data_IF_822149410025
#
_entry.id   IF_822149410025
#
_cell.length_a   1.000
_cell.length_b   1.000
_cell.length_c   1.000
_cell.angle_alpha   90.00
_cell.angle_beta   90.00
_cell.angle_gamma   90.00
#
_symmetry.space_group_name_H-M   'P 1'
#
loop_
_entity.id
_entity.type
_entity.pdbx_description
1 polymer ?
#
# COMPACT_ATOMS: atom_id res chain seq x y z
N UNK A 1 -1.47 -16.86 -23.19
CA UNK A 1 -2.40 -17.34 -22.20
C UNK A 1 -1.69 -16.91 -20.66
N UNK A 2 -2.18 -15.94 -20.11
CA UNK A 2 -1.60 -15.95 -18.99
C UNK A 2 -1.11 -16.85 -17.64
N UNK A 3 -0.78 -16.72 -16.78
CA UNK A 3 -0.33 -18.00 -15.55
C UNK A 3 -2.03 -17.66 -14.40
N UNK A 4 -2.13 -18.96 -14.02
CA UNK A 4 -2.57 -18.62 -13.03
C UNK A 4 -2.36 -17.90 -11.80
N UNK A 5 -3.10 -17.01 -10.92
CA UNK A 5 -3.09 -15.71 -10.05
C UNK A 5 -3.86 -16.44 -9.09
N UNK A 6 -3.48 -16.12 -7.62
CA UNK A 6 -4.16 -15.73 -6.65
C UNK A 6 -4.29 -14.47 -6.24
N UNK A 7 -5.59 -13.67 -6.31
CA UNK A 7 -5.84 -11.93 -5.72
C UNK A 7 -6.33 -12.63 -4.44
N UNK A 8 -5.54 -11.66 -3.68
CA UNK A 8 -5.04 -11.70 -1.97
C UNK A 8 -5.26 -10.38 -1.22
N UNK A 9 -6.14 -10.14 -0.67
CA UNK A 9 -7.03 -8.76 -0.30
C UNK A 9 -6.96 -8.99 1.16
N UNK A 10 -6.33 -8.23 2.47
CA UNK A 10 -5.79 -8.05 3.72
C UNK A 10 -7.25 -7.33 4.19
N UNK A 11 -8.49 -7.97 4.99
CA UNK A 11 -9.80 -6.90 5.38
C UNK A 11 -9.75 -7.07 7.04
N UNK A 12 -9.70 -5.92 7.16
CA UNK A 12 -10.30 -5.72 8.78
C UNK A 12 -11.34 -4.64 9.45
N UNK A 13 -12.15 -4.24 8.43
CA UNK A 13 -13.18 -3.65 7.88
C UNK A 13 -14.46 -4.01 8.81
N UNK A 14 -16.18 -2.80 8.00
CA UNK A 14 -16.76 -3.74 8.79
C UNK A 14 -17.63 -4.66 7.99
N UNK A 15 -18.56 -5.32 8.22
CA UNK A 15 -19.30 -5.93 7.43
C UNK A 15 -20.10 -5.60 6.03
N UNK A 16 -20.84 -4.46 5.56
CA UNK A 16 -21.35 -3.86 4.65
C UNK A 16 -19.14 -3.65 3.67
N UNK A 17 -18.17 -3.18 4.43
CA UNK A 17 -17.11 -2.38 3.38
C UNK A 17 -16.89 -4.37 3.26
N UNK A 18 -17.04 -5.49 3.68
CA UNK A 18 -16.56 -6.67 3.02
C UNK A 18 -17.76 -7.24 1.71
N UNK A 19 -18.79 -6.45 2.22
CA UNK A 19 -19.59 -6.76 0.95
C UNK A 19 -19.52 -6.38 -0.30
N UNK A 20 -19.25 -5.23 0.10
CA UNK A 20 -18.70 -4.38 -1.08
C UNK A 20 -16.95 -4.52 -1.76
N UNK A 21 -16.40 -5.05 -0.86
CA UNK A 21 -14.91 -5.60 -1.37
C UNK A 21 -15.47 -6.52 -2.42
N UNK A 22 -16.23 -7.58 -1.86
CA UNK A 22 -16.55 -9.06 -2.55
C UNK A 22 -17.01 -8.40 -4.03
N UNK A 23 -18.12 -8.03 -3.92
CA UNK A 23 -18.50 -7.56 -5.09
C UNK A 23 -17.50 -6.33 -6.00
N UNK A 24 -16.36 -5.99 -5.48
CA UNK A 24 -15.01 -4.79 -5.99
C UNK A 24 -14.14 -7.05 -6.98
N UNK A 25 -14.30 -7.71 -6.12
CA UNK A 25 -13.55 -8.84 -6.48
C UNK A 25 -13.91 -9.91 -7.47
N UNK A 26 -15.06 -9.67 -7.47
CA UNK A 26 -16.28 -10.40 -8.45
C UNK A 26 -16.37 -9.88 -9.38
N UNK A 27 -16.49 -8.36 -9.99
CA UNK A 27 -16.13 -8.01 -10.91
C UNK A 27 -14.67 -7.87 -11.78
N UNK A 28 -13.48 -8.69 -11.10
CA UNK A 28 -12.40 -9.10 -11.79
C UNK A 28 -12.84 -10.31 -13.23
N UNK A 29 -11.87 -10.28 -14.59
CA UNK A 29 -12.04 -10.96 -15.24
C UNK A 29 -11.15 -12.41 -14.82
N UNK A 30 -11.38 -13.04 -14.00
CA UNK A 30 -11.05 -14.65 -12.93
C UNK A 30 -11.59 -15.28 -13.95
N UNK A 31 -9.99 -16.21 -13.88
CA UNK A 31 -10.18 -17.48 -14.98
C UNK A 31 -10.70 -19.20 -14.13
N UNK A 32 -10.78 -19.59 -14.58
CA UNK A 32 -11.37 -20.88 -13.97
C UNK A 32 -9.89 -21.45 -12.92
N UNK A 33 -9.26 -21.29 -12.70
CA UNK A 33 -7.39 -21.53 -11.97
C UNK A 33 -7.02 -20.30 -11.74
N UNK A 34 -7.97 -19.48 -10.85
CA UNK A 34 -7.58 -18.54 -10.50
C UNK A 34 -8.56 -18.35 -8.90
N UNK A 35 -7.40 -17.93 -7.74
CA UNK A 35 -8.19 -17.39 -6.48
C UNK A 35 -8.72 -16.23 -6.33
N UNK A 36 -9.77 -16.39 -5.87
CA UNK A 36 -10.09 -14.56 -5.05
C UNK A 36 -10.10 -14.84 -4.15
N UNK A 37 -9.27 -14.17 -2.98
CA UNK A 37 -8.92 -14.59 -1.50
C UNK A 37 -9.06 -13.32 -0.45
N UNK A 38 -9.81 -13.42 0.40
CA UNK A 38 -10.05 -12.00 1.31
C UNK A 38 -9.66 -12.72 2.74
N UNK A 39 -8.37 -12.22 3.32
CA UNK A 39 -7.77 -12.44 4.33
C UNK A 39 -8.53 -11.59 5.49
N UNK A 40 -9.64 -12.16 6.22
CA UNK A 40 -10.24 -11.18 7.48
C UNK A 40 -9.18 -11.39 8.60
N UNK A 41 -9.00 -10.07 9.10
CA UNK A 41 -7.46 -10.34 10.04
C UNK A 41 -8.87 -8.57 11.05
N UNK A 42 -10.03 -9.46 11.21
CA UNK A 42 -10.91 -8.98 12.27
C UNK A 42 -10.52 -9.93 13.48
N UNK A 43 -10.94 -9.50 14.26
CA UNK A 43 -11.25 -10.46 15.90
C UNK A 43 -11.30 -10.91 15.79
N UNK A 44 -12.67 -11.52 15.01
CA UNK A 44 -13.77 -12.67 14.71
C UNK A 44 -13.79 -12.55 13.36
N UNK A 45 -12.91 -13.49 12.97
CA UNK A 45 -13.30 -13.72 11.40
C UNK A 45 -14.07 -14.52 11.15
N UNK A 46 -14.61 -14.52 10.26
CA UNK A 46 -15.67 -15.48 9.44
C UNK A 46 -15.57 -15.96 8.60
N UNK A 47 -14.84 -17.15 8.56
CA UNK A 47 -14.22 -17.97 7.39
C UNK A 47 -15.23 -18.45 6.33
N UNK A 48 -15.34 -18.44 5.29
CA UNK A 48 -16.27 -19.31 4.54
C UNK A 48 -16.34 -18.97 2.68
N UNK A 49 -17.22 -19.27 2.10
CA UNK A 49 -17.42 -18.64 0.80
C UNK A 49 -18.51 -17.81 0.26
N UNK A 50 -18.43 -16.82 -0.37
CA UNK A 50 -19.43 -15.80 -0.82
C UNK A 50 -19.11 -15.84 -2.21
N UNK A 51 -19.93 -16.28 -3.10
CA UNK A 51 -19.49 -16.48 -4.52
C UNK A 51 -18.11 -17.54 -4.92
N UNK A 52 -17.24 -16.76 -5.96
CA UNK A 52 -16.16 -17.30 -6.32
C UNK A 52 -14.83 -16.75 -4.88
N UNK A 53 -15.50 -16.09 -4.28
CA UNK A 53 -14.28 -15.54 -3.35
C UNK A 53 -14.62 -16.50 -2.06
N UNK A 54 -13.26 -16.87 -2.00
CA UNK A 54 -12.62 -17.65 -0.26
C UNK A 54 -12.61 -16.59 0.90
N UNK A 55 -13.16 -16.41 1.78
CA UNK A 55 -12.88 -16.02 2.94
C UNK A 55 -11.54 -16.45 3.63
N UNK A 56 -10.69 -16.17 3.83
CA UNK A 56 -9.66 -17.03 4.88
C UNK A 56 -9.26 -16.18 6.22
N UNK A 57 -9.65 -16.90 7.20
CA UNK A 57 -9.33 -16.57 8.81
C UNK A 57 -7.95 -16.05 8.89
N UNK A 58 -7.74 -14.81 8.94
CA UNK A 58 -6.39 -14.21 9.56
C UNK A 58 -6.11 -13.96 10.96
N UNK A 59 -6.57 -14.57 11.77
CA UNK A 59 -6.65 -14.21 13.15
C UNK A 59 -5.16 -14.33 13.78
N UNK A 60 -5.07 -13.56 14.64
CA UNK A 60 -3.56 -13.59 15.30
C UNK A 60 -3.21 -11.39 15.50
N UNK A 61 -1.97 -11.81 14.64
CA UNK A 61 -1.18 -10.21 14.27
C UNK A 61 -2.28 -9.40 13.65
N UNK A 62 -2.80 -8.35 14.24
CA UNK A 62 -3.13 -6.90 13.24
C UNK A 62 -2.22 -6.67 12.50
N UNK A 63 -1.99 -6.88 11.56
CA UNK A 63 -1.45 -6.49 10.14
C UNK A 63 -1.61 -6.75 9.22
N UNK A 64 -1.78 -5.79 7.94
CA UNK A 64 -1.45 -6.21 6.71
C UNK A 64 -1.13 -7.17 6.24
N UNK A 65 0.64 -7.39 6.54
CA UNK A 65 1.56 -8.60 6.10
C UNK A 65 1.36 -9.92 7.01
N UNK A 66 0.71 -9.96 7.98
CA UNK A 66 0.11 -11.21 8.31
C UNK A 66 -0.88 -11.69 7.78
N UNK A 67 -2.13 -10.44 7.07
CA UNK A 67 -2.99 -10.66 6.62
C UNK A 67 -2.95 -11.80 4.94
N UNK A 68 -1.77 -10.79 4.76
CA UNK A 68 -1.30 -11.40 3.11
C UNK A 68 -1.06 -12.71 3.22
N UNK A 69 0.09 -12.75 4.44
CA UNK A 69 0.59 -14.11 4.27
C UNK A 69 -0.67 -15.27 4.74
N UNK A 70 -1.39 -14.91 5.53
CA UNK A 70 -2.47 -16.02 5.58
C UNK A 70 -3.18 -16.28 4.53
N UNK A 71 -3.53 -15.33 3.56
CA UNK A 71 -3.83 -15.34 2.24
C UNK A 71 -3.22 -16.36 1.18
N UNK A 72 -1.76 -16.10 1.76
CA UNK A 72 -0.63 -16.35 0.58
C UNK A 72 -0.34 -17.83 0.85
N UNK A 73 -0.50 -18.21 2.04
CA UNK A 73 -0.45 -19.77 2.26
C UNK A 73 -1.76 -20.39 1.96
N UNK A 74 -2.96 -19.67 1.53
CA UNK A 74 -4.15 -20.85 1.01
C UNK A 74 -4.09 -20.54 -0.64
N UNK A 75 -3.63 -19.81 -1.20
CA UNK A 75 -3.39 -19.26 -2.55
C UNK A 75 -2.61 -20.95 -3.15
N UNK A 76 -3.10 -20.84 -4.56
CA UNK A 76 -2.68 -21.86 -5.55
C UNK A 76 -2.14 -21.51 -6.73
N UNK A 77 -2.42 -19.83 -7.30
CA UNK A 77 -1.92 -19.51 -8.27
C UNK A 77 -0.22 -19.52 -8.30
N UNK A 78 0.37 -18.88 -9.40
CA UNK A 78 1.55 -18.94 -9.89
C UNK A 78 2.41 -17.85 -9.59
N UNK A 79 1.58 -16.57 -8.98
CA UNK A 79 1.22 -15.65 -8.77
C UNK A 79 0.58 -15.48 -8.05
N UNK A 80 0.73 -14.62 -6.80
CA UNK A 80 -0.06 -13.86 -6.03
C UNK A 80 0.13 -12.01 -5.80
N UNK A 81 -1.09 -12.03 -6.65
CA UNK A 81 -1.93 -10.90 -6.70
C UNK A 81 -2.30 -9.62 -5.43
N UNK A 82 -1.68 -8.99 -4.83
CA UNK A 82 -2.05 -8.26 -3.58
C UNK A 82 -2.73 -6.69 -4.14
N UNK A 83 -3.91 -6.80 -3.74
CA UNK A 83 -4.66 -5.72 -3.64
C UNK A 83 -5.44 -5.05 -2.32
N UNK A 84 -5.22 -3.78 -2.16
CA UNK A 84 -5.90 -2.99 -0.70
C UNK A 84 -7.27 -3.60 -0.75
N UNK A 85 -7.90 -3.41 0.54
CA UNK A 85 -9.31 -3.37 0.69
C UNK A 85 -10.35 -2.13 0.18
N UNK A 86 -9.26 -1.15 0.11
CA UNK A 86 -9.95 0.36 -0.16
C UNK A 86 -9.68 0.69 -1.79
N UNK A 87 -8.94 -0.12 -2.07
CA UNK A 87 -8.61 -0.36 -3.73
C UNK A 87 -9.93 -0.53 -5.04
N UNK A 88 -10.34 -0.08 -5.99
CA UNK A 88 -11.09 -0.52 -6.76
C UNK A 88 -10.19 -0.80 -7.83
N UNK A 89 -10.06 -2.35 -8.11
CA UNK A 89 -9.26 -2.78 -9.87
C UNK A 89 -10.32 -2.52 -10.47
N UNK A 90 -9.36 -3.16 -11.72
CA UNK A 90 -10.41 -2.65 -12.94
C UNK A 90 -10.76 -4.10 -13.66
N UNK A 91 -11.83 -4.44 -14.35
CA UNK A 91 -11.79 -5.90 -14.57
C UNK A 91 -10.62 -6.53 -14.97
N UNK A 92 -9.72 -5.84 -15.89
CA UNK A 92 -8.85 -6.51 -16.27
C UNK A 92 -7.28 -6.64 -16.34
N UNK A 93 -7.46 -6.19 -14.61
CA UNK A 93 -6.60 -6.14 -13.69
C UNK A 93 -5.40 -7.09 -14.26
N UNK A 94 -6.23 -8.38 -14.15
CA UNK A 94 -5.38 -9.44 -13.82
C UNK A 94 -4.63 -9.95 -15.45
N UNK A 95 -5.21 -9.59 -16.21
CA UNK A 95 -4.77 -9.44 -17.57
C UNK A 95 -3.32 -8.88 -18.15
N UNK A 96 -3.47 -7.19 -17.64
CA UNK A 96 -3.17 -6.18 -17.93
C UNK A 96 -1.29 -6.60 -17.17
N UNK A 97 -1.55 -7.40 -16.03
CA UNK A 97 -0.03 -7.76 -14.91
C UNK A 97 0.81 -8.12 -15.98
N UNK A 98 0.29 -9.54 -17.16
CA UNK A 98 0.60 -10.41 -17.89
C UNK A 98 0.61 -9.53 -19.39
N UNK A 99 0.33 -8.98 -19.80
CA UNK A 99 0.78 -8.16 -21.11
C UNK A 99 1.65 -6.97 -21.18
N UNK A 100 2.93 -7.00 -21.63
CA UNK A 100 3.62 -7.98 -22.13
C UNK A 100 3.99 -9.48 -20.67
N UNK A 101 4.15 -10.86 -21.32
CA UNK A 101 4.74 -11.22 -20.19
C UNK A 101 5.84 -10.88 -19.50
N UNK A 102 6.02 -11.32 -18.51
CA UNK A 102 6.66 -10.91 -17.43
C UNK A 102 8.34 -11.34 -18.01
N UNK A 103 9.19 -11.39 -17.61
CA UNK A 103 10.71 -11.79 -17.54
C UNK A 103 11.08 -12.94 -16.83
N UNK A 104 11.52 -14.27 -17.06
CA UNK A 104 12.06 -14.98 -16.32
C UNK A 104 12.68 -14.96 -14.76
N UNK A 105 13.38 -13.72 -14.68
CA UNK A 105 13.77 -13.35 -13.05
C UNK A 105 12.75 -12.34 -12.64
N UNK A 106 12.03 -11.76 -13.14
CA UNK A 106 10.90 -10.97 -12.48
C UNK A 106 10.21 -11.44 -11.26
N UNK A 107 10.58 -11.28 -10.41
CA UNK A 107 10.01 -11.42 -8.99
C UNK A 107 8.34 -10.71 -8.60
N UNK A 108 8.47 -9.51 -9.25
CA UNK A 108 7.75 -9.05 -8.70
C UNK A 108 7.20 -7.49 -9.73
N UNK A 109 5.58 -7.46 -9.92
CA UNK A 109 5.36 -6.37 -10.95
C UNK A 109 4.55 -5.95 -10.31
N UNK A 110 4.95 -4.44 -10.34
CA UNK A 110 4.39 -3.17 -9.95
C UNK A 110 2.87 -2.47 -10.56
N UNK A 111 1.85 -2.28 -10.02
CA UNK A 111 0.79 -2.23 -10.77
C UNK A 111 0.90 -0.55 -10.57
N UNK A 112 0.01 0.25 -11.34
CA UNK A 112 -0.20 1.86 -11.13
C UNK A 112 -1.05 1.95 -10.19
N UNK A 113 -1.53 3.00 -9.52
CA UNK A 113 -2.37 3.35 -8.22
C UNK A 113 -2.66 4.72 -8.58
N UNK A 114 -3.76 5.10 -8.80
CA UNK A 114 -4.47 6.73 -8.91
C UNK A 114 -5.64 6.63 -7.56
N UNK A 115 -5.10 8.19 -7.09
CA UNK A 115 -5.68 8.06 -5.76
C UNK A 115 -7.47 8.87 -6.48
N UNK A 116 -8.02 8.37 -6.37
CA UNK A 116 -9.80 9.10 -6.29
C UNK A 116 -10.71 9.61 -5.34
N UNK A 117 -11.35 10.78 -5.59
CA UNK A 117 -12.14 11.22 -4.41
C UNK A 117 -13.26 10.91 -4.60
N UNK A 118 -13.91 10.13 -3.53
CA UNK A 118 -15.09 10.05 -3.27
C UNK A 118 -16.23 10.95 -2.76
N UNK A 119 -15.44 11.62 -1.88
CA UNK A 119 -16.41 13.12 -1.12
C UNK A 119 -15.14 13.71 -1.38
N UNK A 120 -15.69 15.18 -2.00
CA UNK A 120 -14.74 16.33 -2.64
C UNK A 120 -14.37 16.93 -1.40
N UNK A 121 -14.00 16.60 -0.07
CA UNK A 121 -13.71 17.25 1.11
C UNK A 121 -12.11 17.75 0.44
N UNK A 122 -11.58 19.16 1.71
CA UNK A 122 -10.72 19.81 1.37
C UNK A 122 -9.35 18.34 1.34
N UNK A 123 -9.30 17.48 2.53
CA UNK A 123 -8.41 16.56 2.16
C UNK A 123 -7.93 15.62 1.48
N UNK A 124 -9.51 15.40 0.83
CA UNK A 124 -9.28 14.30 -0.31
C UNK A 124 -8.75 15.02 -1.57
N UNK A 125 -8.92 16.43 -1.94
CA UNK A 125 -8.55 17.21 -2.95
C UNK A 125 -6.56 17.62 -2.85
N UNK A 126 -6.43 17.24 -1.23
CA UNK A 126 -5.19 17.56 -1.03
C UNK A 126 -4.10 16.54 -1.33
N UNK A 127 -4.97 15.03 -0.62
CA UNK A 127 -4.47 13.84 -1.01
C UNK A 127 -3.85 12.99 -2.57
N UNK A 128 -4.82 13.93 -3.40
CA UNK A 128 -5.14 13.69 -5.07
C UNK A 128 -4.21 14.67 -5.78
N UNK A 129 -4.48 16.04 -5.17
CA UNK A 129 -3.22 16.94 -5.68
C UNK A 129 -1.23 16.99 -5.13
N UNK A 130 -1.31 16.33 -4.42
CA UNK A 130 0.01 15.79 -3.99
C UNK A 130 0.15 14.54 -4.45
N UNK A 131 -0.08 13.66 -5.09
CA UNK A 131 0.15 12.74 -5.79
C UNK A 131 0.49 11.51 -4.56
N UNK A 132 -0.21 11.47 -3.19
CA UNK A 132 0.58 10.57 -2.06
C UNK A 132 1.18 9.39 -2.46
N UNK A 133 0.09 8.44 -3.27
CA UNK A 133 0.77 7.15 -3.51
C UNK A 133 1.03 6.85 -5.10
N UNK A 134 1.70 7.75 -5.76
CA UNK A 134 1.97 7.75 -6.76
C UNK A 134 3.86 6.71 -7.15
N UNK A 135 3.38 5.84 -7.72
CA UNK A 135 4.50 4.61 -7.78
C UNK A 135 5.51 5.17 -7.89
N UNK A 136 5.65 5.84 -8.34
CA UNK A 136 7.36 6.98 -9.09
C UNK A 136 8.29 7.46 -7.39
N UNK A 137 7.83 7.88 -6.50
CA UNK A 137 8.00 8.25 -5.21
C UNK A 137 8.68 6.60 -4.65
N UNK A 138 8.02 5.82 -4.23
CA UNK A 138 8.65 4.67 -4.32
C UNK A 138 9.87 3.92 -5.01
N UNK A 139 9.95 4.15 -6.59
CA UNK A 139 10.66 3.91 -7.58
C UNK A 139 11.62 4.78 -7.48
N UNK A 140 11.62 5.73 -6.95
CA UNK A 140 12.74 6.50 -6.98
C UNK A 140 13.29 6.64 -5.36
N UNK A 141 13.07 5.65 -4.58
CA UNK A 141 13.78 5.76 -3.43
C UNK A 141 14.94 6.02 -3.14
N UNK A 142 15.95 6.76 -2.45
CA UNK A 142 17.17 6.69 -2.93
C UNK A 142 18.18 5.73 -1.97
N UNK A 143 17.72 4.77 -1.04
CA UNK A 143 17.96 3.61 -0.87
C UNK A 143 17.78 2.47 -2.16
N UNK A 144 16.64 2.06 -2.22
CA UNK A 144 16.08 0.98 -3.49
C UNK A 144 15.17 1.29 -3.76
N UNK A 145 14.64 0.59 -5.44
CA UNK A 145 13.35 0.89 -5.31
C UNK A 145 12.45 -0.08 -5.02
N UNK A 146 10.94 0.28 -4.70
CA UNK A 146 10.12 -0.94 -3.68
C UNK A 146 8.76 -0.42 -4.96
N UNK A 147 7.99 -1.65 -4.57
CA UNK A 147 6.37 -1.61 -5.62
C UNK A 147 5.61 -1.77 -3.92
N UNK A 148 4.13 -0.67 -4.34
CA UNK A 148 3.09 -0.66 -2.78
C UNK A 148 2.54 -1.81 -2.92
N UNK A 149 2.39 -2.53 -2.27
CA UNK A 149 1.32 -3.39 -1.93
C UNK A 149 0.21 -3.61 -2.18
N UNK A 150 -0.39 -2.20 -1.91
CA UNK A 150 -1.63 -1.72 -2.37
C UNK A 150 -2.29 -2.43 -3.96
N UNK A 151 -1.64 -2.53 -4.59
CA UNK A 151 -1.46 -3.17 -6.35
C UNK A 151 -0.02 -3.70 -6.77
N UNK A 152 -0.02 -4.95 -6.44
CA UNK A 152 1.09 -5.39 -7.36
C UNK A 152 1.30 -7.05 -7.20
N UNK A 153 1.69 -7.51 -7.99
CA UNK A 153 1.48 -9.77 -8.82
C UNK A 153 3.15 -9.51 -7.90
N UNK A 154 3.18 -10.61 -7.17
CA UNK A 154 4.42 -11.24 -7.01
C UNK A 154 4.49 -13.07 -7.30
N UNK A 155 5.37 -13.17 -8.07
CA UNK A 155 6.04 -14.95 -8.28
C UNK A 155 5.54 -15.47 -6.83
N UNK A 156 4.83 -16.61 -7.31
CA UNK A 156 4.92 -17.22 -5.85
C UNK A 156 6.38 -18.02 -5.03
N UNK A 157 7.29 -18.58 -6.40
CA UNK A 157 8.12 -18.99 -5.84
C UNK A 157 9.17 -18.08 -5.44
N UNK A 158 9.56 -16.71 -5.60
CA UNK A 158 10.18 -15.33 -5.14
C UNK A 158 9.80 -15.45 -3.73
N UNK A 159 8.43 -15.48 -4.11
CA UNK A 159 7.28 -15.04 -2.71
C UNK A 159 8.21 -15.64 -1.07
N UNK A 160 8.29 -17.07 -1.61
CA UNK A 160 8.23 -18.40 -1.32
C UNK A 160 9.86 -18.01 -0.64
N UNK A 161 10.58 -17.96 -1.31
CA UNK A 161 12.24 -18.10 -1.36
C UNK A 161 12.87 -16.66 -0.51
N UNK A 162 11.98 -15.63 -0.56
CA UNK A 162 12.53 -14.74 0.60
C UNK A 162 11.49 -15.02 1.97
N UNK A 163 10.42 -15.85 2.33
CA UNK A 163 9.85 -16.26 3.51
C UNK A 163 8.53 -15.57 3.62
N UNK A 164 8.60 -14.54 2.34
CA UNK A 164 6.86 -13.45 2.56
C UNK A 164 7.16 -12.17 3.44
N UNK A 165 5.95 -11.88 3.92
CA UNK A 165 6.09 -10.76 4.31
C UNK A 165 6.52 -10.46 5.76
N UNK A 166 7.52 -9.62 6.49
CA UNK A 166 7.53 -9.28 7.74
C UNK A 166 6.60 -9.43 8.94
N UNK A 167 5.59 -10.16 9.16
CA UNK A 167 4.17 -10.06 10.05
C UNK A 167 4.17 -9.12 11.32
N UNK A 168 4.82 -9.34 12.26
CA UNK A 168 4.94 -8.26 12.83
C UNK A 168 4.82 -6.88 12.78
N UNK A 169 5.24 -6.33 11.29
CA UNK A 169 5.51 -5.22 10.73
C UNK A 169 3.89 -4.65 10.49
N UNK A 170 3.77 -3.24 11.30
CA UNK A 170 2.59 -2.59 10.77
C UNK A 170 2.27 -1.91 9.00
N UNK A 171 3.43 -1.50 8.69
CA UNK A 171 3.81 -0.89 7.63
C UNK A 171 5.51 -0.84 6.94
N UNK A 172 5.57 -0.59 5.78
CA UNK A 172 6.97 -0.75 5.57
C UNK A 172 7.08 -2.22 4.84
N UNK A 173 6.35 -3.32 5.35
CA UNK A 173 6.67 -4.40 5.17
C UNK A 173 6.68 -4.66 3.22
N UNK A 174 6.22 -4.09 2.47
CA UNK A 174 6.17 -3.58 0.95
C UNK A 174 7.49 -3.13 0.39
N UNK A 175 8.44 -2.45 0.89
CA UNK A 175 9.56 -1.80 0.83
C UNK A 175 10.67 -3.18 1.32
N UNK A 176 10.39 -3.74 2.53
CA UNK A 176 10.85 -5.05 3.23
C UNK A 176 11.06 -6.67 2.05
N UNK A 177 9.89 -6.66 1.64
CA UNK A 177 9.50 -7.87 0.62
C UNK A 177 10.10 -7.56 -0.94
N UNK A 178 10.18 -6.04 -1.53
CA UNK A 178 10.81 -6.18 -2.55
C UNK A 178 12.51 -5.79 -2.53
N UNK A 179 12.71 -5.33 -1.63
CA UNK A 179 14.96 -5.05 -0.67
C UNK A 179 15.00 -6.91 -0.72
N UNK A 180 14.90 -7.59 -0.20
CA UNK A 180 14.74 -8.84 -0.17
C UNK A 180 14.80 -9.98 -1.09
N UNK A 181 13.57 -9.39 -1.74
CA UNK A 181 13.66 -10.14 -2.93
C UNK A 181 14.51 -9.87 -4.09
N UNK A 182 15.25 -8.51 -4.19
CA UNK A 182 15.92 -7.90 -4.73
C UNK A 182 17.75 -8.65 -4.37
N UNK A 183 17.74 -8.73 -2.82
CA UNK A 183 18.77 -9.29 -2.38
C UNK A 183 18.86 -10.84 -2.37
N UNK A 184 17.68 -11.52 -3.32
CA UNK A 184 18.28 -13.17 -3.53
C UNK A 184 17.98 -12.87 -5.43
N UNK A 185 17.94 -11.76 -6.27
CA UNK A 185 18.62 -11.97 -7.04
C UNK A 185 17.57 -11.06 -8.25
N UNK A 186 16.05 -11.28 -7.54
CA UNK A 186 14.94 -11.22 -8.27
C UNK A 186 15.15 -9.74 -8.90
N UNK A 187 14.02 -9.61 -10.05
CA UNK A 187 13.95 -8.06 -11.04
C UNK A 187 12.84 -7.51 -10.42
N UNK A 188 12.38 -6.09 -10.15
CA UNK A 188 11.02 -5.42 -9.95
C UNK A 188 10.88 -4.95 -11.81
N UNK A 189 9.83 -5.46 -12.08
CA UNK A 189 8.71 -4.60 -13.20
C UNK A 189 7.72 -4.21 -13.30
N UNK A 190 7.63 -2.71 -13.93
CA UNK A 190 6.39 -2.00 -13.81
C UNK A 190 5.64 -2.34 -14.86
N UNK A 191 4.11 -2.21 -14.44
CA UNK A 191 2.30 -2.61 -14.67
C UNK A 191 2.28 -1.59 -14.99
N UNK A 192 2.40 -0.36 -15.33
CA UNK A 192 1.50 0.91 -15.20
C UNK A 192 -0.19 0.94 -15.77
N UNK A 193 -0.59 -0.48 -16.68
CA UNK A 193 -1.76 -0.52 -17.33
C UNK A 193 -2.53 -1.84 -16.11
N UNK A 194 -1.99 -1.91 -15.46
CA UNK A 194 -2.53 -2.87 -14.46
C UNK A 194 -2.89 -2.10 -13.64
N UNK A 195 -3.18 -1.00 -13.31
CA UNK A 195 -3.96 -0.11 -12.74
C UNK A 195 -5.25 -0.39 -11.61
N UNK A 196 -4.67 0.11 -10.36
CA UNK A 196 -6.61 0.38 -9.40
C UNK A 196 -6.50 2.17 -9.08
N UNK A 197 -7.97 2.45 -8.70
CA UNK A 197 -8.27 3.19 -8.41
C UNK A 197 -8.13 2.99 -6.61
N UNK A 198 -7.41 4.32 -5.89
CA UNK A 198 -7.08 4.01 -4.20
C UNK A 198 -8.44 5.30 -3.61
N UNK A 199 -9.29 4.81 -3.02
CA UNK A 199 -10.34 6.13 -2.47
C UNK A 199 -9.11 7.16 -1.48
N UNK A 200 -9.29 8.10 -2.14
CA UNK A 200 -8.37 8.86 -0.93
C UNK A 200 -9.06 9.43 0.57
N UNK A 201 -7.96 9.84 1.83
CA UNK A 201 -8.39 9.78 2.48
C UNK A 201 -9.42 11.56 3.12
N UNK A 202 -10.52 11.09 3.54
CA UNK A 202 -11.31 12.26 3.07
C UNK A 202 -10.68 13.44 4.47
N UNK A 203 -10.31 13.11 5.26
CA UNK A 203 -10.17 13.82 7.17
C UNK A 203 -8.60 13.75 7.38
N UNK A 204 -8.95 14.78 8.03
CA UNK A 204 -7.19 15.09 8.29
C UNK A 204 -6.61 14.30 9.44
N UNK A 205 -7.74 13.83 10.18
CA UNK A 205 -7.27 13.25 11.12
C UNK A 205 -7.05 11.50 10.92
N UNK A 206 -7.71 10.91 9.71
CA UNK A 206 -7.55 9.76 9.68
C UNK A 206 -5.82 9.68 8.06
N UNK A 207 -5.45 11.05 7.51
CA UNK A 207 -4.07 11.16 6.75
C UNK A 207 -3.25 11.20 7.81
N UNK A 208 -3.18 11.89 9.10
CA UNK A 208 -2.03 12.10 10.35
C UNK A 208 -2.02 10.76 10.58
N UNK A 209 -3.11 10.34 10.81
CA UNK A 209 -2.69 8.51 11.73
C UNK A 209 -2.49 8.09 10.39
N UNK A 210 -2.47 8.18 9.57
CA UNK A 210 -2.05 6.99 8.33
C UNK A 210 -0.78 7.71 8.41
N UNK A 211 0.22 8.52 8.08
CA UNK A 211 1.66 8.92 8.15
C UNK A 211 2.10 8.80 9.27
N UNK A 212 1.46 8.87 10.43
CA UNK A 212 2.03 8.42 11.51
C UNK A 212 2.27 6.77 11.40
N UNK A 213 1.84 6.54 11.22
CA UNK A 213 1.95 4.47 10.95
C UNK A 213 3.01 4.65 10.02
N UNK A 214 2.60 5.42 8.79
CA UNK A 214 4.30 4.86 7.73
C UNK A 214 4.83 5.78 8.46
N UNK A 215 5.42 6.62 9.31
CA UNK A 215 6.81 7.02 9.87
C UNK A 215 7.63 6.02 10.55
N UNK A 216 6.55 5.07 11.69
CA UNK A 216 6.81 4.08 12.56
C UNK A 216 7.44 2.75 11.26
N UNK A 217 6.79 2.72 10.60
CA UNK A 217 7.51 1.76 9.61
C UNK A 217 8.86 1.93 8.87
N UNK A 218 8.61 3.18 8.22
CA UNK A 218 10.28 3.92 7.80
C UNK A 218 11.28 3.72 9.14
N UNK A 219 10.93 3.89 10.43
CA UNK A 219 12.14 4.27 11.27
C UNK A 219 12.38 2.30 11.69
N UNK A 220 11.58 1.58 11.61
CA UNK A 220 11.64 0.01 11.52
C UNK A 220 12.71 -0.26 10.43
N UNK A 221 12.08 0.19 8.89
CA UNK A 221 12.97 -0.29 8.27
C UNK A 221 14.05 0.20 8.56
N UNK A 222 14.64 1.48 8.53
CA UNK A 222 15.68 2.17 8.38
C UNK A 222 16.56 1.57 9.58
N UNK A 223 16.37 0.78 10.65
CA UNK A 223 17.02 -0.09 11.45
C UNK A 223 17.57 -1.59 11.24
N UNK A 224 16.23 -1.85 10.51
CA UNK A 224 16.10 -2.83 9.42
C UNK A 224 17.36 -2.94 8.57
N UNK A 225 17.38 -1.90 7.33
CA UNK A 225 18.73 -1.47 6.55
C UNK A 225 19.19 -0.05 6.87
N UNK A 226 20.14 0.10 7.51
CA UNK A 226 20.75 1.25 7.83
C UNK A 226 20.94 1.70 6.94
N UNK A 227 20.46 3.59 7.39
CA UNK A 227 21.02 4.36 5.94
C UNK A 227 19.83 4.67 5.43
N UNK A 228 18.87 3.70 5.01
CA UNK A 228 17.44 3.80 4.31
C UNK A 228 17.20 5.40 4.36
N UNK A 229 16.87 5.66 5.76
CA UNK A 229 15.65 6.58 5.59
C UNK A 229 16.04 7.18 6.94
N UNK A 230 17.23 7.88 7.11
CA UNK A 230 17.67 8.27 8.73
C UNK A 230 16.98 9.39 9.41
N UNK A 231 16.10 9.61 8.70
CA UNK A 231 15.08 10.85 9.54
C UNK A 231 15.47 12.48 9.27
N UNK A 232 15.20 13.56 9.66
CA UNK A 232 15.48 14.62 9.51
C UNK A 232 16.28 15.04 10.51
N UNK A 233 17.28 15.93 10.54
CA UNK A 233 18.15 16.84 11.36
C UNK A 233 16.62 17.77 11.94
N UNK A 234 17.55 18.69 12.95
CA UNK A 234 17.13 19.33 14.00
C UNK A 234 16.78 20.79 12.95
N UNK A 235 18.02 20.64 12.27
CA UNK A 235 18.08 22.40 10.89
C UNK A 235 16.98 21.95 10.25
N UNK A 236 16.61 20.91 9.59
CA UNK A 236 15.72 20.50 8.30
C UNK A 236 14.25 20.55 9.43
N UNK A 237 14.39 20.18 10.76
CA UNK A 237 12.61 20.67 11.16
C UNK A 237 12.56 22.15 11.48
N UNK A 238 13.68 22.63 12.25
CA UNK A 238 13.29 24.01 12.24
C UNK A 238 13.28 24.87 10.92
N UNK A 239 13.92 24.72 9.94
CA UNK A 239 13.48 25.02 8.63
C UNK A 239 11.90 25.04 8.25
N UNK A 240 11.76 23.64 8.29
CA UNK A 240 9.63 23.60 8.18
C UNK A 240 9.10 24.60 9.14
N UNK A 241 9.30 24.43 10.54
CA UNK A 241 8.62 25.27 11.06
C UNK A 241 8.53 26.83 11.11
N UNK A 242 9.56 27.28 9.86
CA UNK A 242 9.49 28.76 9.40
C UNK A 242 9.30 29.04 7.97
N UNK A 243 9.58 28.32 7.10
CA UNK A 243 9.38 28.14 5.37
C UNK A 243 7.70 27.62 5.55
N UNK A 244 6.99 26.86 6.20
CA UNK A 244 5.64 26.48 5.75
C UNK A 244 4.77 27.56 5.72
N UNK A 245 5.07 27.96 7.63
CA UNK A 245 3.96 29.44 7.39
C UNK A 245 4.38 30.55 6.77
N UNK A 246 5.45 30.94 6.06
CA UNK A 246 5.79 31.53 5.55
C UNK A 246 5.18 32.09 4.02
N UNK A 247 5.45 31.01 3.63
CA UNK A 247 4.70 30.05 1.85
C UNK A 247 3.20 30.37 2.48
N UNK A 248 2.34 29.62 2.85
CA UNK A 248 1.24 29.51 3.51
C UNK A 248 0.42 31.12 3.48
N UNK A 249 1.09 31.73 4.31
CA UNK A 249 0.96 33.48 4.33
C UNK A 249 1.07 34.02 3.11
N UNK A 250 2.35 33.70 2.10
CA UNK A 250 2.53 34.06 0.83
C UNK A 250 1.31 33.81 -0.17
N UNK A 251 1.27 32.86 -0.02
CA UNK A 251 0.24 32.13 -0.75
C UNK A 251 -1.52 33.03 -0.71
N UNK A 252 -1.32 33.03 0.40
CA UNK A 252 -2.83 33.91 0.79
C UNK A 252 -2.96 34.99 0.71
N UNK A 253 -1.80 35.96 0.34
CA UNK A 253 -2.43 37.23 0.39
C UNK A 253 -2.31 37.23 -1.51
N UNK A 254 -1.78 36.32 -2.03
CA UNK A 254 -1.58 36.38 -3.53
C UNK A 254 -3.70 35.85 -4.11
N UNK A 255 -4.31 34.82 -3.14
CA UNK A 255 -5.86 34.90 -3.09
C UNK A 255 -5.61 33.27 -3.54
N UNK A 256 -4.62 32.70 -3.53
CA UNK A 256 -4.24 31.35 -3.74
C UNK A 256 -4.54 30.45 -2.22
N UNK A 257 -5.94 30.34 -1.90
CA UNK A 257 -6.45 30.42 -0.46
C UNK A 257 -6.21 28.57 -0.15
N UNK A 258 -7.22 27.78 -1.48
CA UNK A 258 -6.66 26.33 -0.98
C UNK A 258 -5.21 25.96 -1.71
N UNK A 259 -4.30 26.42 -2.01
CA UNK A 259 -2.76 25.97 -1.73
C UNK A 259 -2.16 26.20 -0.80
N UNK A 260 -2.62 27.53 0.14
CA UNK A 260 -2.06 28.07 1.44
C UNK A 260 -2.65 26.98 2.13
N UNK A 261 -4.10 26.45 1.93
CA UNK A 261 -4.06 25.27 3.10
C UNK A 261 -3.43 24.22 2.96
N UNK A 262 -3.02 23.75 1.61
CA UNK A 262 -2.21 22.61 1.35
C UNK A 262 -0.88 22.50 1.70
N UNK A 263 -0.65 23.94 1.38
CA UNK A 263 1.13 24.13 2.16
C UNK A 263 1.05 23.89 3.88
N UNK A 264 -0.29 24.31 4.49
CA UNK A 264 -0.28 24.19 6.09
C UNK A 264 -0.53 22.32 6.14
N UNK A 265 -1.26 22.06 5.71
CA UNK A 265 -1.61 20.34 5.64
C UNK A 265 0.21 19.67 5.84
N UNK A 266 0.89 20.05 4.60
CA UNK A 266 1.82 19.37 4.34
C UNK A 266 2.98 19.34 5.61
N UNK A 267 2.87 20.49 6.43
CA UNK A 267 3.64 21.01 7.29
C UNK A 267 2.63 19.68 8.67
N UNK A 268 1.61 19.61 8.88
CA UNK A 268 1.08 18.93 9.56
C UNK A 268 1.36 17.30 9.23
N UNK A 269 1.30 16.86 8.00
CA UNK A 269 1.52 15.70 7.71
C UNK A 269 2.96 15.37 7.68
N UNK A 270 4.07 15.47 7.09
CA UNK A 270 5.74 15.85 7.68
C UNK A 270 5.43 15.84 9.57
N UNK A 271 4.66 16.64 10.10
CA UNK A 271 5.16 16.20 11.77
C UNK A 271 4.46 15.28 12.11
N UNK A 272 3.08 14.56 11.58
CA UNK A 272 2.13 13.58 12.00
C UNK A 272 3.38 11.82 11.33
N UNK A 273 4.43 12.60 10.37
CA UNK A 273 5.13 10.99 9.93
C UNK A 273 6.36 11.36 10.85
N UNK A 274 6.81 12.18 11.25
CA UNK A 274 8.03 12.66 11.84
C UNK A 274 7.96 12.08 13.19
N UNK A 275 6.36 12.34 13.61
CA UNK A 275 6.00 11.70 15.40
C UNK A 275 5.79 10.19 14.96
N UNK A 276 5.46 10.00 14.42
CA UNK A 276 5.69 8.25 13.62
C UNK A 276 6.75 7.58 14.16
N UNK A 277 8.09 8.12 13.57
CA UNK A 277 9.23 7.28 13.74
C UNK A 277 9.45 7.44 15.27
N UNK A 278 8.88 7.87 15.98
CA UNK A 278 8.83 7.55 17.62
C UNK A 278 8.05 6.88 17.75
N UNK A 279 7.26 5.90 17.41
CA UNK A 279 6.54 4.81 17.92
C UNK A 279 7.05 3.55 17.29
N UNK A 280 6.58 2.67 18.02
CA UNK A 280 6.57 0.93 17.41
C UNK A 280 6.09 0.72 16.56
N UNK A 281 6.72 0.45 14.98
CA UNK A 281 5.98 -0.76 14.32
C UNK A 281 5.49 -2.01 14.27
N UNK A 282 5.69 -2.77 15.52
CA UNK A 282 5.46 -3.86 15.86
C UNK A 282 3.45 -3.93 16.19
N UNK A 283 2.87 -5.03 15.10
CA UNK A 283 2.15 -5.38 15.04
C UNK A 283 1.18 -6.14 16.46
N UNK A 284 -0.23 -5.75 16.95
CA UNK A 284 -0.63 -5.79 18.54
C UNK A 284 -1.12 -7.39 17.86
N UNK A 285 -1.76 -8.22 19.16
CA UNK A 285 -2.47 -9.48 19.29
C UNK A 285 -4.00 -8.88 19.22
#
# INVERSE_FOLDING_TARGET
>A
MRPAVSVITPFAGADAELDALIGRLEALRAGPEDDLLVADNRPRPAPGRRGPVEIVAAAGLRSPAFARNAGARRARGAWLVFVDADTAPRADLLDAYFTPPPDDDAGILGGGIRDVVDRPTRVARYVVDREKLDPRHALGHPHRPFFQTANCAVRRSAFEQVGGFAEAARAAEDADLCWRLQDAGWRLEERPEAAVEHRARETLGALLRQLAVHGAGVAWLNRRYPGSDPGPSLRQLAGRLSWYPRTAWSRARRGEREEALFVLIDLLALSAYDAGRLRSNDARR
#
